data_IF_447691295258
#
_entry.id   IF_447691295258
#
_cell.length_a   1.000
_cell.length_b   1.000
_cell.length_c   1.000
_cell.angle_alpha   90.00
_cell.angle_beta   90.00
_cell.angle_gamma   90.00
#
_symmetry.space_group_name_H-M   'P 1'
#
loop_
_entity.id
_entity.type
_entity.pdbx_description
1 polymer ?
#
# COMPACT_ATOMS: atom_id res chain seq x y z
N UNK A 1 52.46 -27.60 -36.15
CA UNK A 1 52.47 -28.37 -35.06
C UNK A 1 51.02 -27.21 -34.38
N UNK A 2 50.09 -27.67 -33.80
CA UNK A 2 48.95 -26.48 -33.50
C UNK A 2 48.24 -27.45 -33.17
N UNK A 3 48.58 -27.78 -31.32
CA UNK A 3 47.53 -28.59 -30.55
C UNK A 3 46.52 -27.71 -29.85
N UNK A 4 45.67 -27.49 -29.85
CA UNK A 4 44.52 -26.89 -29.24
C UNK A 4 44.15 -27.27 -27.42
N UNK A 5 43.74 -25.91 -26.73
CA UNK A 5 43.57 -26.07 -25.51
C UNK A 5 42.22 -26.35 -25.51
N UNK A 6 41.59 -27.95 -24.43
CA UNK A 6 40.20 -28.00 -24.45
C UNK A 6 40.01 -27.49 -23.10
N UNK A 7 38.64 -27.04 -22.79
CA UNK A 7 37.75 -26.85 -21.64
C UNK A 7 37.58 -28.11 -21.53
N UNK A 8 36.89 -28.32 -20.44
CA UNK A 8 36.70 -29.27 -19.37
C UNK A 8 35.11 -29.51 -19.80
N UNK A 9 34.50 -30.41 -19.56
CA UNK A 9 33.22 -31.03 -20.12
C UNK A 9 32.89 -31.08 -18.67
N UNK A 10 31.58 -30.16 -18.19
CA UNK A 10 30.54 -30.81 -17.30
C UNK A 10 29.52 -32.11 -17.35
N UNK A 11 30.46 -33.21 -16.85
CA UNK A 11 29.82 -33.99 -16.63
C UNK A 11 28.15 -34.49 -16.39
N UNK A 12 27.22 -34.83 -16.95
CA UNK A 12 26.10 -34.81 -16.87
C UNK A 12 25.33 -35.47 -15.12
N UNK A 13 26.12 -36.37 -14.85
CA UNK A 13 26.34 -36.90 -13.66
C UNK A 13 26.20 -35.18 -12.10
N UNK A 14 26.87 -34.09 -12.47
CA UNK A 14 26.49 -33.27 -11.82
C UNK A 14 25.32 -32.17 -11.82
N UNK A 15 24.68 -32.32 -13.39
CA UNK A 15 23.49 -31.15 -12.93
C UNK A 15 21.87 -31.92 -12.68
N UNK A 16 22.29 -33.70 -12.51
CA UNK A 16 21.39 -34.42 -12.16
C UNK A 16 20.91 -34.46 -10.41
N UNK A 17 22.22 -33.98 -9.92
CA UNK A 17 22.41 -33.85 -8.76
C UNK A 17 21.71 -32.46 -8.15
N UNK A 18 21.64 -31.57 -8.68
CA UNK A 18 21.29 -30.26 -8.86
C UNK A 18 19.82 -29.91 -9.05
N UNK A 19 19.15 -30.64 -9.77
CA UNK A 19 18.12 -30.92 -10.14
C UNK A 19 17.11 -31.53 -9.60
N UNK A 20 17.31 -32.55 -8.85
CA UNK A 20 16.52 -33.72 -8.21
C UNK A 20 16.03 -33.13 -7.06
N UNK A 21 16.58 -32.31 -6.07
CA UNK A 21 16.34 -31.49 -4.95
C UNK A 21 15.16 -30.33 -5.70
N UNK A 22 15.09 -29.51 -6.47
CA UNK A 22 14.22 -28.53 -7.23
C UNK A 22 12.85 -29.85 -7.35
N UNK A 23 13.04 -30.39 -8.30
CA UNK A 23 11.84 -31.32 -8.82
C UNK A 23 10.92 -31.78 -7.56
N UNK A 24 12.10 -32.09 -6.66
CA UNK A 24 10.93 -32.88 -5.07
C UNK A 24 10.53 -31.18 -4.51
N UNK A 25 11.19 -30.32 -4.49
CA UNK A 25 10.46 -28.91 -3.85
C UNK A 25 9.44 -28.79 -4.81
N UNK A 26 9.39 -29.08 -6.06
CA UNK A 26 8.43 -28.43 -6.91
C UNK A 26 6.88 -29.05 -6.66
N UNK A 27 7.18 -30.45 -6.87
CA UNK A 27 6.40 -31.57 -6.58
C UNK A 27 5.71 -31.58 -5.00
N UNK A 28 6.44 -31.12 -3.78
CA UNK A 28 6.33 -31.28 -2.75
C UNK A 28 5.36 -29.51 -2.63
N UNK A 29 5.78 -28.57 -3.14
CA UNK A 29 5.03 -27.78 -3.39
C UNK A 29 3.84 -27.98 -3.56
N UNK A 30 3.65 -28.36 -4.78
CA UNK A 30 2.05 -28.55 -5.88
C UNK A 30 1.39 -29.84 -4.98
N UNK A 31 1.93 -30.82 -4.39
CA UNK A 31 1.45 -31.90 -2.91
C UNK A 31 1.03 -30.55 -2.28
N UNK A 32 1.46 -30.17 -2.00
CA UNK A 32 1.28 -29.13 -0.35
C UNK A 32 -0.21 -28.26 -1.01
N UNK A 33 -0.15 -27.55 -2.41
CA UNK A 33 -1.28 -26.67 -3.10
C UNK A 33 -2.43 -27.42 -3.35
N UNK A 34 -2.24 -28.92 -3.81
CA UNK A 34 -2.85 -30.17 -4.30
C UNK A 34 -3.50 -30.33 -2.82
N UNK A 35 -3.07 -30.60 -2.11
CA UNK A 35 -3.64 -30.50 -0.60
C UNK A 35 -4.46 -29.93 0.11
N UNK A 36 -3.71 -28.33 -0.02
CA UNK A 36 -4.58 -27.55 0.44
C UNK A 36 -6.26 -26.93 -0.30
N UNK A 37 -5.89 -27.79 -1.53
CA UNK A 37 -7.07 -27.72 -2.31
C UNK A 37 -8.46 -28.76 -2.04
N UNK A 38 -7.36 -30.10 -1.87
CA UNK A 38 -8.55 -31.20 -1.27
C UNK A 38 -8.78 -31.21 0.18
N UNK A 39 -7.83 -30.59 0.49
CA UNK A 39 -8.40 -30.63 2.12
C UNK A 39 -9.45 -29.62 2.40
N UNK A 40 -9.49 -28.24 1.77
CA UNK A 40 -11.12 -27.19 1.39
C UNK A 40 -11.85 -27.54 0.62
N UNK A 41 -11.73 -28.63 -0.31
CA UNK A 41 -13.07 -29.41 -0.58
C UNK A 41 -13.81 -30.86 0.16
N UNK A 42 -12.26 -30.86 0.49
CA UNK A 42 -13.12 -32.16 1.67
C UNK A 42 -13.81 -31.14 3.00
N UNK A 43 -13.08 -30.09 3.47
CA UNK A 43 -13.88 -29.27 4.54
C UNK A 43 -15.12 -28.75 4.23
N UNK A 44 -15.03 -28.62 2.76
CA UNK A 44 -16.71 -27.88 2.41
C UNK A 44 -17.51 -29.01 2.52
N UNK A 45 -17.13 -30.62 2.17
CA UNK A 45 -18.14 -31.69 2.39
C UNK A 45 -18.14 -31.89 3.91
N UNK A 46 -17.34 -32.13 4.45
CA UNK A 46 -17.79 -31.93 5.71
C UNK A 46 -18.38 -30.92 6.73
N UNK A 47 -18.62 -29.68 6.53
CA UNK A 47 -18.71 -28.97 6.72
C UNK A 47 -20.31 -28.93 6.44
N UNK A 48 -20.89 -29.92 5.02
CA UNK A 48 -22.13 -30.30 4.86
C UNK A 48 -22.68 -31.24 5.33
N UNK A 49 -22.13 -32.07 5.77
CA UNK A 49 -22.41 -33.31 6.81
C UNK A 49 -22.20 -33.49 8.07
N UNK A 50 -22.91 -32.57 9.21
CA UNK A 50 -23.72 -33.25 10.61
C UNK A 50 -22.68 -32.39 11.68
N UNK A 51 -23.26 -31.03 11.45
CA UNK A 51 -23.65 -30.69 12.75
C UNK A 51 -24.74 -29.79 13.08
N UNK A 52 -25.50 -29.36 14.16
CA UNK A 52 -26.90 -28.92 14.19
C UNK A 52 -26.27 -27.32 14.08
N UNK A 53 -25.97 -26.43 13.30
CA UNK A 53 -25.60 -25.20 13.18
C UNK A 53 -26.41 -24.43 13.67
N UNK A 54 -26.21 -23.37 14.38
CA UNK A 54 -27.28 -22.18 14.49
C UNK A 54 -27.48 -21.56 13.46
N UNK A 55 -28.82 -21.36 12.73
CA UNK A 55 -29.23 -21.15 11.55
C UNK A 55 -29.91 -19.28 11.98
N UNK A 56 -29.10 -18.35 11.22
CA UNK A 56 -29.34 -17.09 11.74
C UNK A 56 -29.86 -16.65 10.37
N UNK A 57 -30.72 -15.30 10.19
CA UNK A 57 -31.64 -15.15 9.45
C UNK A 57 -30.55 -14.13 8.70
N UNK A 58 -29.74 -13.46 9.32
CA UNK A 58 -29.12 -11.84 9.65
C UNK A 58 -28.08 -11.86 10.16
N UNK A 59 -26.91 -12.33 9.86
CA UNK A 59 -25.64 -11.69 10.43
C UNK A 59 -25.11 -10.53 9.82
N UNK A 60 -24.26 -9.76 11.43
CA UNK A 60 -24.17 -8.44 11.27
C UNK A 60 -22.68 -8.46 11.37
N UNK A 61 -21.61 -8.02 10.50
CA UNK A 61 -20.71 -7.80 11.03
C UNK A 61 -19.83 -6.16 11.05
N UNK A 62 -19.68 -5.63 12.18
CA UNK A 62 -19.18 -4.73 12.32
C UNK A 62 -17.45 -4.48 12.41
N UNK A 63 -16.76 -3.78 11.30
CA UNK A 63 -15.91 -3.66 11.78
C UNK A 63 -15.44 -2.93 12.57
N UNK A 64 -14.16 -3.28 13.57
CA UNK A 64 -13.91 -2.19 14.40
C UNK A 64 -12.37 -2.29 14.69
N UNK A 65 -11.65 -1.33 14.82
CA UNK A 65 -10.65 -0.96 15.63
C UNK A 65 -10.13 -1.15 17.00
N UNK A 66 -9.28 -1.83 16.89
CA UNK A 66 -8.92 -2.26 18.66
C UNK A 66 -8.88 -1.56 19.23
N UNK A 67 -8.46 -0.02 19.45
CA UNK A 67 -8.89 0.91 20.23
C UNK A 67 -10.39 1.87 20.10
N UNK A 68 -11.39 1.34 20.13
CA UNK A 68 -12.58 1.72 19.38
C UNK A 68 -13.32 1.44 20.80
N UNK A 69 -13.16 1.09 21.76
CA UNK A 69 -13.96 0.14 22.60
C UNK A 69 -15.09 1.48 23.50
N UNK A 70 -14.80 2.65 23.47
CA UNK A 70 -16.25 3.23 23.42
C UNK A 70 -17.72 2.86 22.33
N UNK A 71 -16.90 3.19 20.88
CA UNK A 71 -18.06 2.77 19.92
C UNK A 71 -18.02 1.45 20.24
N UNK A 72 -17.75 0.27 20.63
CA UNK A 72 -18.46 -0.86 20.48
C UNK A 72 -19.58 -1.05 21.95
N UNK A 73 -18.89 -0.14 23.15
CA UNK A 73 -19.93 0.13 23.78
C UNK A 73 -21.32 0.67 23.63
N UNK A 74 -21.20 1.66 22.83
CA UNK A 74 -22.42 2.21 22.08
C UNK A 74 -23.33 1.40 21.17
N UNK A 75 -22.42 0.45 20.53
CA UNK A 75 -23.41 -0.15 19.57
C UNK A 75 -24.22 -1.18 20.60
N UNK A 76 -23.42 -1.51 21.86
CA UNK A 76 -23.96 -2.57 22.90
C UNK A 76 -25.21 -1.73 23.40
N UNK A 77 -24.97 -0.80 23.85
CA UNK A 77 -26.35 -0.07 24.72
C UNK A 77 -26.94 0.46 23.81
N UNK A 78 -26.96 0.32 22.35
CA UNK A 78 -28.31 1.16 21.22
C UNK A 78 -28.59 -0.41 20.47
N UNK A 79 -28.67 -0.45 19.38
CA UNK A 79 -29.04 -1.30 18.37
C UNK A 79 -28.57 -2.43 18.72
N UNK A 80 -28.02 -2.83 18.91
CA UNK A 80 -26.83 -4.24 19.23
C UNK A 80 -28.14 -4.67 20.81
N UNK A 81 -28.17 -4.13 21.23
CA UNK A 81 -28.71 -4.30 22.99
C UNK A 81 -30.32 -4.34 22.64
N UNK A 82 -31.09 -3.38 21.73
CA UNK A 82 -32.34 -3.76 21.11
C UNK A 82 -32.54 -5.31 20.76
N UNK A 83 -31.54 -5.31 19.68
CA UNK A 83 -31.78 -6.88 18.85
C UNK A 83 -31.85 -8.11 20.11
N UNK A 84 -30.81 -8.03 20.97
CA UNK A 84 -30.91 -8.94 22.30
C UNK A 84 -31.51 -8.78 23.23
N UNK A 85 -32.45 -7.98 23.46
CA UNK A 85 -33.45 -7.98 24.46
C UNK A 85 -34.97 -8.39 23.60
N UNK A 86 -35.11 -7.90 22.28
CA UNK A 86 -36.34 -8.29 21.57
C UNK A 86 -36.56 -9.86 21.28
N UNK A 87 -37.73 -10.60 21.66
CA UNK A 87 -37.87 -11.64 21.67
C UNK A 87 -38.04 -12.28 20.06
N UNK A 88 -38.11 -11.64 19.37
CA UNK A 88 -37.81 -11.83 18.36
C UNK A 88 -36.94 -12.25 16.94
N UNK A 89 -35.96 -11.13 17.70
CA UNK A 89 -34.51 -10.99 16.97
C UNK A 89 -33.15 -11.61 17.48
N UNK A 90 -33.32 -12.02 18.95
CA UNK A 90 -32.32 -12.46 19.87
C UNK A 90 -31.96 -13.53 18.92
N UNK A 91 -32.97 -14.91 18.09
CA UNK A 91 -32.60 -15.89 17.75
C UNK A 91 -32.15 -15.91 16.10
N UNK A 92 -32.67 -14.76 15.66
CA UNK A 92 -32.61 -14.19 13.76
C UNK A 92 -31.40 -13.90 14.04
N UNK A 93 -30.95 -12.49 14.34
CA UNK A 93 -29.60 -11.67 13.95
C UNK A 93 -28.92 -11.88 15.09
N UNK A 94 -27.59 -12.23 14.25
CA UNK A 94 -26.11 -12.26 14.61
C UNK A 94 -25.19 -11.10 14.88
N UNK A 95 -24.89 -10.14 15.42
CA UNK A 95 -23.62 -8.94 15.66
C UNK A 95 -22.57 -9.51 16.04
N UNK A 96 -21.55 -9.43 15.17
CA UNK A 96 -20.31 -9.35 15.86
C UNK A 96 -19.58 -8.67 15.35
N UNK A 97 -18.40 -8.06 16.33
CA UNK A 97 -17.08 -7.21 16.05
C UNK A 97 -16.07 -7.96 15.42
N UNK A 98 -15.23 -6.93 14.48
CA UNK A 98 -14.80 -8.16 13.53
C UNK A 98 -13.44 -7.10 13.82
N UNK A 99 -12.28 -7.41 14.35
CA UNK A 99 -10.88 -6.77 15.09
C UNK A 99 -9.80 -7.64 14.91
N UNK A 100 -8.55 -7.25 13.87
CA UNK A 100 -7.51 -7.23 13.69
C UNK A 100 -6.95 -8.02 15.14
N UNK A 101 -6.18 -9.46 14.95
CA UNK A 101 -5.36 -9.68 16.10
C UNK A 101 -4.60 -9.06 16.71
N UNK A 102 -3.59 -8.70 15.46
CA UNK A 102 -2.01 -8.01 15.96
C UNK A 102 -2.26 -6.31 16.12
N UNK A 103 -1.94 -5.78 16.98
CA UNK A 103 -1.44 -3.99 16.71
C UNK A 103 -0.42 -4.01 15.86
N UNK A 104 -0.62 -2.86 15.34
CA UNK A 104 0.76 -2.31 14.43
C UNK A 104 1.85 -2.03 15.27
N UNK A 105 2.93 -2.72 15.81
CA UNK A 105 4.64 -2.40 16.96
C UNK A 105 5.03 -1.57 16.12
N UNK A 106 4.90 -0.64 15.10
CA UNK A 106 5.33 0.79 14.89
C UNK A 106 4.40 1.74 14.99
N UNK A 107 5.36 3.02 16.23
CA UNK A 107 4.61 4.13 16.59
C UNK A 107 4.40 4.86 15.12
N UNK A 108 3.24 5.72 15.35
CA UNK A 108 2.51 6.31 14.02
C UNK A 108 3.13 7.42 13.67
N UNK A 109 4.34 8.15 14.34
CA UNK A 109 5.73 8.79 13.80
C UNK A 109 6.74 8.37 13.21
N UNK A 110 6.40 7.06 13.31
CA UNK A 110 7.65 6.65 12.59
C UNK A 110 7.20 5.36 11.42
N UNK A 111 6.13 5.67 11.03
CA UNK A 111 5.70 5.06 10.02
C UNK A 111 5.56 5.58 8.52
N UNK A 112 5.85 4.63 7.27
CA UNK A 112 5.79 5.46 6.16
C UNK A 112 4.26 6.22 5.89
N UNK A 113 3.47 5.64 6.69
CA UNK A 113 2.10 6.45 5.89
C UNK A 113 1.18 6.45 7.31
N UNK A 114 0.21 7.14 8.03
CA UNK A 114 -0.58 6.66 9.13
C UNK A 114 -1.70 5.33 9.00
N UNK A 115 -1.56 5.02 7.93
CA UNK A 115 -2.72 3.98 7.42
C UNK A 115 -2.14 2.72 7.33
N UNK A 116 -0.58 2.26 6.99
CA UNK A 116 0.24 1.27 7.06
C UNK A 116 0.50 0.65 8.17
N UNK A 117 1.21 -0.36 8.36
CA UNK A 117 2.37 -0.88 8.97
C UNK A 117 4.06 -1.11 8.85
N UNK A 118 4.54 -0.21 8.06
CA UNK A 118 5.80 -0.02 7.18
C UNK A 118 6.48 0.86 8.17
N UNK A 119 7.92 0.41 8.25
CA UNK A 119 8.78 0.89 9.21
C UNK A 119 9.38 2.15 8.40
N UNK A 120 9.38 3.73 8.66
CA UNK A 120 10.03 4.62 8.14
C UNK A 120 11.40 4.74 8.29
N UNK A 121 12.04 3.77 7.42
CA UNK A 121 13.78 3.57 6.85
C UNK A 121 14.04 5.17 6.52
N UNK A 122 14.53 5.87 7.76
CA UNK A 122 15.20 7.44 7.38
C UNK A 122 16.41 6.69 7.97
N UNK A 123 17.66 7.57 7.21
CA UNK A 123 18.66 7.68 7.67
C UNK A 123 19.57 8.96 8.38
N UNK A 124 20.53 9.17 9.34
CA UNK A 124 20.83 10.66 9.54
C UNK A 124 21.55 11.06 8.30
N UNK A 125 20.60 12.42 7.90
CA UNK A 125 21.45 13.14 7.18
C UNK A 125 22.95 14.01 7.47
N UNK A 126 23.73 13.71 5.86
CA UNK A 126 25.33 14.07 6.35
C UNK A 126 24.74 15.95 6.17
N UNK A 127 26.53 16.04 6.16
CA UNK A 127 26.51 17.76 6.68
C UNK A 127 26.78 18.64 5.29
N UNK A 128 25.69 17.63 4.02
CA UNK A 128 25.44 18.51 2.85
C UNK A 128 24.46 18.36 2.39
N UNK A 129 23.71 19.68 2.53
CA UNK A 129 22.45 20.55 2.24
C UNK A 129 21.66 19.83 1.15
N UNK A 130 22.49 20.17 -0.02
CA UNK A 130 21.85 19.56 -1.58
C UNK A 130 21.80 18.06 -1.66
N UNK A 131 21.11 17.64 -2.17
CA UNK A 131 21.18 16.12 -2.74
C UNK A 131 20.29 16.08 -4.39
N UNK A 132 21.66 15.85 -4.73
CA UNK A 132 21.45 14.90 -6.82
C UNK A 132 20.62 14.00 -6.31
N UNK A 133 19.70 13.79 -6.84
CA UNK A 133 19.24 12.63 -7.42
C UNK A 133 19.75 11.60 -8.22
N UNK A 134 20.44 12.32 -9.00
CA UNK A 134 21.16 11.26 -10.18
C UNK A 134 22.21 12.21 -10.55
N UNK A 135 23.28 11.64 -10.48
CA UNK A 135 24.69 11.84 -10.92
C UNK A 135 25.35 11.12 -12.02
N UNK A 136 26.10 11.61 -12.72
CA UNK A 136 26.34 10.81 -13.94
C UNK A 136 25.84 10.23 -14.84
N UNK A 137 24.40 10.15 -15.19
CA UNK A 137 23.83 9.41 -16.21
C UNK A 137 24.25 8.30 -17.21
N UNK A 138 24.62 7.22 -17.57
CA UNK A 138 25.45 6.60 -18.32
C UNK A 138 24.36 5.38 -19.13
N UNK A 139 24.63 5.37 -20.61
CA UNK A 139 23.72 5.30 -21.44
C UNK A 139 22.18 5.96 -21.78
N UNK A 140 22.41 7.12 -21.86
CA UNK A 140 21.33 7.75 -22.40
C UNK A 140 20.88 7.50 -23.67
N UNK A 141 19.42 6.71 -23.93
CA UNK A 141 18.61 6.10 -25.25
C UNK A 141 17.84 7.22 -25.72
N UNK A 142 17.47 7.57 -26.64
CA UNK A 142 16.46 8.39 -27.41
C UNK A 142 15.11 8.21 -26.99
N UNK A 143 14.09 8.60 -26.60
CA UNK A 143 12.81 8.19 -26.11
C UNK A 143 12.06 8.60 -27.79
N UNK A 144 10.90 7.46 -27.49
CA UNK A 144 10.30 7.31 -29.11
C UNK A 144 8.80 8.25 -28.43
N UNK A 145 8.48 8.84 -27.14
CA UNK A 145 7.73 9.64 -26.59
C UNK A 145 8.23 10.48 -26.19
N UNK A 146 7.03 11.95 -25.90
CA UNK A 146 7.30 13.54 -26.12
C UNK A 146 7.24 13.73 -24.79
N UNK A 147 7.04 12.80 -24.10
CA UNK A 147 6.49 12.99 -22.24
C UNK A 147 6.47 11.93 -21.11
N UNK A 148 7.47 12.42 -20.05
CA UNK A 148 8.05 10.80 -19.63
C UNK A 148 7.99 11.48 -17.97
N UNK A 149 7.25 10.91 -17.36
CA UNK A 149 7.27 10.91 -15.72
C UNK A 149 7.76 10.34 -15.11
N UNK A 150 8.33 10.82 -14.08
CA UNK A 150 8.40 10.39 -12.61
C UNK A 150 7.73 10.68 -11.68
N UNK A 151 7.17 9.30 -10.88
CA UNK A 151 6.36 9.01 -9.52
C UNK A 151 7.17 9.13 -8.49
N UNK A 152 7.18 9.91 -7.42
CA UNK A 152 7.87 10.32 -6.28
C UNK A 152 6.81 10.42 -5.11
N UNK A 153 6.84 10.33 -3.53
CA UNK A 153 6.29 10.20 -2.56
C UNK A 153 7.49 10.85 -1.60
N UNK A 154 7.22 11.55 -0.89
CA UNK A 154 7.89 12.43 0.17
C UNK A 154 7.73 11.67 1.48
N UNK A 155 9.07 11.25 2.49
CA UNK A 155 8.81 10.59 3.37
C UNK A 155 8.70 11.09 4.80
N UNK A 156 9.97 12.42 4.40
CA UNK A 156 10.21 13.44 5.15
C UNK A 156 10.47 15.01 4.33
N UNK A 157 9.85 16.10 4.81
CA UNK A 157 9.85 17.59 4.58
C UNK A 157 10.83 18.18 3.23
N UNK A 158 11.13 18.39 2.34
CA UNK A 158 12.36 18.83 1.46
C UNK A 158 11.46 19.78 0.56
N UNK A 159 12.54 20.51 -0.10
CA UNK A 159 12.14 21.83 -0.80
C UNK A 159 13.14 21.88 -1.80
N UNK A 160 12.65 21.41 -3.12
CA UNK A 160 13.03 21.00 -4.49
C UNK A 160 13.72 22.77 -4.69
N UNK A 161 14.94 22.48 -5.59
CA UNK A 161 15.96 23.63 -5.64
C UNK A 161 15.98 23.95 -7.09
N UNK A 162 16.20 22.63 -7.84
CA UNK A 162 16.60 23.13 -9.38
C UNK A 162 15.98 21.93 -9.99
N UNK A 163 15.70 21.95 -10.75
CA UNK A 163 14.83 21.03 -11.99
C UNK A 163 15.87 21.05 -13.33
N UNK A 164 16.36 19.51 -13.73
CA UNK A 164 16.85 19.39 -14.31
C UNK A 164 16.27 17.80 -15.89
N UNK A 165 17.38 18.32 -16.91
CA UNK A 165 17.26 17.38 -18.14
C UNK A 165 18.43 17.11 -18.38
N UNK A 166 18.53 15.56 -19.51
CA UNK A 166 19.53 15.43 -19.42
C UNK A 166 19.65 15.75 -21.33
N UNK A 167 21.43 16.05 -21.70
CA UNK A 167 21.65 16.31 -22.50
C UNK A 167 21.25 15.67 -23.76
N UNK A 168 20.44 16.47 -24.99
CA UNK A 168 20.17 16.08 -26.27
C UNK A 168 21.28 15.36 -27.27
N UNK A 169 22.56 16.19 -27.28
CA UNK A 169 23.81 16.82 -28.43
C UNK A 169 24.70 15.94 -27.78
N UNK A 170 25.95 15.11 -29.24
CA UNK A 170 26.93 13.93 -28.89
C UNK A 170 27.91 15.16 -27.73
N UNK A 171 27.89 16.24 -27.85
CA UNK A 171 28.93 17.08 -26.83
C UNK A 171 28.20 17.52 -25.74
N UNK A 172 27.49 17.32 -25.14
CA UNK A 172 26.29 17.10 -23.89
C UNK A 172 25.81 18.69 -23.98
N UNK A 173 25.28 18.96 -25.45
CA UNK A 173 24.49 20.40 -25.73
C UNK A 173 23.15 20.06 -25.72
N UNK A 174 22.44 21.07 -25.37
CA UNK A 174 21.03 21.11 -25.22
C UNK A 174 20.81 21.52 -26.70
N UNK A 175 19.70 20.63 -27.34
CA UNK A 175 19.39 20.92 -28.43
C UNK A 175 17.27 20.77 -28.56
N UNK A 176 17.00 22.01 -28.11
CA UNK A 176 15.31 21.85 -28.10
C UNK A 176 14.98 22.53 -26.99
N UNK A 177 13.69 22.41 -26.58
CA UNK A 177 12.58 23.26 -26.02
C UNK A 177 11.82 22.23 -25.04
N UNK A 178 12.48 22.12 -23.76
CA UNK A 178 11.90 21.05 -22.81
C UNK A 178 11.22 21.68 -21.54
N UNK A 179 10.03 21.25 -21.38
CA UNK A 179 9.57 21.97 -20.13
C UNK A 179 9.45 20.92 -19.15
N UNK A 180 9.78 21.02 -17.51
CA UNK A 180 9.89 20.33 -16.54
C UNK A 180 8.69 20.97 -15.30
N UNK A 181 7.71 19.70 -15.12
CA UNK A 181 6.74 20.00 -14.31
C UNK A 181 6.43 19.26 -13.22
N UNK A 182 6.32 20.04 -11.87
CA UNK A 182 5.97 19.32 -10.95
C UNK A 182 4.67 19.41 -10.48
N UNK A 183 3.74 18.11 -10.93
CA UNK A 183 2.32 18.12 -10.33
C UNK A 183 1.97 17.46 -9.12
N UNK A 184 1.07 18.04 -8.09
CA UNK A 184 0.66 17.13 -6.93
C UNK A 184 -0.12 15.98 -8.20
N UNK A 185 -0.27 14.80 -7.12
CA UNK A 185 -1.28 13.38 -8.20
C UNK A 185 -2.48 13.54 -8.06
N UNK A 186 -2.96 15.08 -7.29
CA UNK A 186 -4.41 15.06 -7.26
C UNK A 186 -4.86 16.50 -7.62
N UNK A 187 -3.87 17.03 -8.29
CA UNK A 187 -4.15 18.22 -8.69
C UNK A 187 -3.42 18.68 -10.59
N UNK A 188 -4.32 19.43 -11.58
CA UNK A 188 -3.88 19.36 -12.70
C UNK A 188 -2.64 20.61 -13.02
N UNK A 189 -2.73 21.73 -12.24
CA UNK A 189 -1.87 22.59 -11.85
C UNK A 189 -0.55 22.06 -11.35
N UNK A 190 0.79 22.81 -12.25
CA UNK A 190 2.00 22.47 -11.51
C UNK A 190 2.34 23.39 -10.87
N UNK A 191 3.32 23.10 -9.63
CA UNK A 191 3.34 23.54 -7.96
C UNK A 191 4.54 24.34 -8.72
N UNK A 192 5.39 23.50 -9.65
CA UNK A 192 6.59 23.95 -9.92
C UNK A 192 6.90 23.44 -11.53
N UNK A 193 7.32 24.96 -12.40
CA UNK A 193 7.65 24.50 -13.57
C UNK A 193 9.20 25.39 -13.54
N UNK A 194 10.13 24.40 -14.66
CA UNK A 194 11.00 25.06 -15.58
C UNK A 194 10.96 25.05 -16.75
N UNK A 195 11.27 25.90 -17.62
CA UNK A 195 11.64 25.93 -18.98
C UNK A 195 12.90 26.08 -19.56
N UNK A 196 13.38 24.61 -20.04
CA UNK A 196 14.90 24.94 -20.46
C UNK A 196 14.87 24.86 -22.07
N UNK A 197 16.13 25.85 -22.86
CA UNK A 197 15.79 25.58 -24.32
C UNK A 197 16.94 26.18 -24.32
N UNK A 198 17.79 25.56 -25.80
CA UNK A 198 18.77 26.18 -26.00
C UNK A 198 19.64 27.03 -25.69
N UNK A 199 18.90 28.33 -25.94
CA UNK A 199 19.22 29.29 -25.20
C UNK A 199 19.49 30.11 -23.82
N UNK A 200 18.53 28.94 -23.31
CA UNK A 200 19.23 29.09 -21.62
C UNK A 200 18.80 27.70 -20.96
N UNK A 201 19.98 26.72 -21.20
CA UNK A 201 20.15 25.52 -20.82
C UNK A 201 19.93 25.21 -19.38
N UNK A 202 20.44 26.76 -18.40
CA UNK A 202 20.50 26.57 -17.01
C UNK A 202 22.26 25.79 -16.89
N UNK A 203 22.44 25.55 -16.15
CA UNK A 203 23.91 25.12 -15.55
C UNK A 203 24.13 23.69 -15.50
N UNK A 204 25.30 23.79 -16.19
CA UNK A 204 25.44 21.88 -16.27
C UNK A 204 26.45 21.30 -15.08
N UNK A 205 25.77 20.27 -14.34
CA UNK A 205 26.15 19.96 -13.08
C UNK A 205 26.08 18.48 -13.90
N UNK A 206 27.27 17.44 -13.54
CA UNK A 206 27.61 16.05 -12.98
C UNK A 206 26.41 15.36 -14.50
N UNK A 207 26.42 15.90 -15.86
CA UNK A 207 26.14 14.99 -16.63
C UNK A 207 24.44 15.85 -17.36
N UNK A 208 23.81 16.55 -16.03
CA UNK A 208 22.58 17.28 -16.31
C UNK A 208 22.15 18.62 -16.28
N UNK A 209 21.68 19.08 -17.22
CA UNK A 209 21.51 20.54 -16.90
C UNK A 209 20.02 21.01 -15.93
N UNK A 210 20.49 21.87 -15.36
CA UNK A 210 19.88 22.26 -14.35
C UNK A 210 19.61 24.10 -14.27
N UNK A 211 18.16 24.15 -13.88
CA UNK A 211 17.68 25.64 -13.87
C UNK A 211 17.25 25.54 -12.20
N UNK A 212 17.08 26.62 -12.07
CA UNK A 212 16.46 27.43 -10.38
C UNK A 212 15.66 27.42 -10.49
N UNK A 213 14.67 27.04 -9.47
CA UNK A 213 13.10 26.91 -9.69
C UNK A 213 12.69 27.72 -8.38
N UNK A 214 11.52 28.25 -8.38
CA UNK A 214 10.65 28.73 -7.06
C UNK A 214 10.45 27.34 -6.11
N UNK A 215 10.80 27.33 -4.91
CA UNK A 215 11.44 26.79 -3.64
C UNK A 215 9.84 27.17 -3.18
N UNK A 216 9.77 25.59 -3.40
CA UNK A 216 8.21 24.97 -2.69
C UNK A 216 8.90 24.37 -1.42
N UNK A 217 7.88 24.05 -0.38
CA UNK A 217 8.32 23.12 1.13
C UNK A 217 7.20 22.02 0.87
N UNK A 218 8.02 20.76 0.32
CA UNK A 218 6.87 19.69 -0.11
C UNK A 218 6.84 18.33 1.43
N UNK A 219 5.49 19.06 1.94
CA UNK A 219 5.48 17.80 3.41
C UNK A 219 5.40 16.23 3.18
N UNK A 220 5.83 15.90 4.21
CA UNK A 220 5.88 14.38 4.39
C UNK A 220 4.32 13.97 3.74
N UNK A 221 4.34 12.89 2.95
CA UNK A 221 3.36 12.36 2.64
C UNK A 221 2.78 12.61 1.20
N UNK A 222 3.34 13.71 0.72
CA UNK A 222 3.15 14.45 -0.83
C UNK A 222 3.89 13.42 -1.88
N UNK A 223 2.81 12.90 -2.83
CA UNK A 223 2.64 12.43 -3.50
C UNK A 223 2.81 13.37 -4.86
N UNK A 224 4.41 13.21 -5.56
CA UNK A 224 3.98 14.23 -6.78
C UNK A 224 4.54 13.61 -7.63
N UNK A 225 4.31 13.81 -9.35
CA UNK A 225 4.27 13.32 -10.65
C UNK A 225 5.41 14.54 -10.98
N UNK A 226 6.83 14.18 -11.58
CA UNK A 226 7.61 15.40 -12.29
C UNK A 226 7.93 14.45 -13.50
N UNK A 227 7.03 15.57 -14.55
CA UNK A 227 6.64 15.76 -15.68
C UNK A 227 7.59 16.26 -16.68
N UNK A 228 8.79 15.64 -17.54
CA UNK A 228 9.05 16.12 -18.89
C UNK A 228 8.49 16.21 -19.65
N UNK A 229 8.20 17.23 -20.70
CA UNK A 229 7.60 17.70 -22.16
C UNK A 229 8.80 17.87 -23.07
N UNK A 230 8.86 17.26 -23.99
CA UNK A 230 9.72 17.95 -25.10
C UNK A 230 8.32 18.53 -26.03
N UNK A 231 8.88 19.90 -27.04
CA UNK A 231 8.21 20.20 -28.14
C UNK A 231 9.04 19.71 -29.30
N UNK A 232 10.27 19.02 -29.18
CA UNK A 232 10.96 18.85 -30.46
C UNK A 232 10.35 17.59 -30.68
N UNK A 233 10.72 16.81 -32.00
CA UNK A 233 10.31 15.77 -32.84
C UNK A 233 11.69 14.84 -32.80
N UNK A 234 13.37 15.59 -32.13
CA UNK A 234 13.87 15.25 -31.49
C UNK A 234 14.40 14.45 -30.26
N UNK A 235 13.12 14.71 -29.47
CA UNK A 235 12.27 13.96 -28.44
C UNK A 235 13.21 14.30 -27.05
N UNK A 236 12.97 13.01 -26.32
CA UNK A 236 13.47 13.34 -24.88
C UNK A 236 14.77 12.35 -24.88
N UNK A 237 15.76 12.62 -23.76
CA UNK A 237 17.14 11.41 -23.83
C UNK A 237 16.23 10.44 -22.81
N UNK A 238 16.92 9.64 -22.14
CA UNK A 238 16.13 8.49 -20.91
C UNK A 238 17.06 7.41 -20.84
N UNK A 239 17.20 7.26 -19.39
CA UNK A 239 17.97 6.52 -18.65
C UNK A 239 16.85 5.32 -18.29
N UNK A 240 17.32 3.63 -18.25
CA UNK A 240 16.74 2.83 -17.68
C UNK A 240 16.72 2.82 -16.08
N UNK A 241 15.97 2.92 -15.42
CA UNK A 241 15.64 3.22 -14.22
C UNK A 241 16.13 2.26 -13.62
N UNK A 242 15.86 0.99 -13.45
CA UNK A 242 16.24 -0.38 -13.03
C UNK A 242 17.85 -0.32 -13.26
N UNK A 243 18.75 0.07 -13.99
CA UNK A 243 20.17 0.34 -13.98
C UNK A 243 21.00 1.29 -13.78
N UNK A 244 20.12 2.17 -12.79
CA UNK A 244 20.84 3.30 -12.10
C UNK A 244 20.16 3.50 -10.53
N UNK A 245 21.00 3.60 -9.99
CA UNK A 245 21.16 4.06 -8.72
C UNK A 245 20.59 5.48 -8.29
N UNK A 246 19.49 5.49 -7.30
CA UNK A 246 18.61 7.07 -7.47
C UNK A 246 19.33 6.79 -5.96
N UNK A 247 19.69 8.47 -5.94
CA UNK A 247 20.32 8.55 -4.48
C UNK A 247 18.92 9.59 -3.65
N UNK A 248 17.89 8.58 -2.57
CA UNK A 248 17.07 9.32 -1.91
C UNK A 248 17.24 10.08 -0.45
N UNK A 249 18.55 10.78 -0.65
CA UNK A 249 18.48 11.87 0.22
C UNK A 249 18.77 10.74 1.90
N UNK A 250 19.09 9.53 1.88
CA UNK A 250 18.92 8.74 3.38
C UNK A 250 17.70 8.51 3.58
N UNK A 251 16.43 8.30 2.48
CA UNK A 251 15.39 8.11 2.65
C UNK A 251 14.24 8.65 2.46
N UNK A 252 14.35 10.10 2.21
CA UNK A 252 13.47 11.19 2.64
C UNK A 252 12.80 11.47 1.45
N UNK A 253 12.82 10.58 0.00
CA UNK A 253 12.04 10.46 -0.66
C UNK A 253 12.32 8.52 -1.14
N UNK A 254 10.44 8.41 -1.56
CA UNK A 254 10.99 7.33 -2.43
C UNK A 254 10.63 7.57 -4.01
N UNK A 255 11.30 6.81 -4.37
CA UNK A 255 10.59 7.04 -6.17
C UNK A 255 10.62 5.54 -7.35
N UNK A 256 9.92 6.01 -7.40
CA UNK A 256 9.55 4.89 -8.51
C UNK A 256 8.18 5.16 -8.91
N UNK A 257 7.31 3.86 -9.37
CA UNK A 257 5.96 3.51 -9.45
C UNK A 257 5.52 3.71 -8.50
N UNK A 258 4.28 4.39 -7.86
CA UNK A 258 3.55 4.42 -6.19
C UNK A 258 2.36 3.16 -6.35
N UNK A 259 3.20 1.62 -5.77
CA UNK A 259 2.19 0.51 -6.04
C UNK A 259 1.44 0.52 -4.34
N UNK A 260 0.60 1.83 -5.22
CA UNK A 260 -0.67 1.15 -4.35
C UNK A 260 -2.09 0.59 -4.75
N UNK A 261 -1.50 -0.67 -5.03
CA UNK A 261 -3.15 -1.47 -4.77
C UNK A 261 -4.19 -1.00 -5.98
N UNK A 262 -4.44 -0.52 -6.60
CA UNK A 262 -5.33 -0.07 -7.59
C UNK A 262 -5.40 0.75 -9.29
N UNK A 263 -5.19 0.04 -10.06
CA UNK A 263 -5.33 0.21 -11.64
C UNK A 263 -4.34 0.98 -12.17
N UNK A 264 -3.41 0.40 -13.20
CA UNK A 264 -2.49 1.24 -14.14
C UNK A 264 -2.45 2.43 -14.99
N UNK A 265 -3.25 3.41 -14.17
CA UNK A 265 -3.91 4.49 -15.14
C UNK A 265 -3.90 6.06 -14.01
N UNK A 266 -3.41 5.81 -12.98
CA UNK A 266 -2.90 7.13 -12.43
C UNK A 266 -2.50 8.60 -12.79
N UNK A 267 -1.58 8.33 -13.11
CA UNK A 267 -0.57 9.06 -14.20
C UNK A 267 -0.59 8.93 -15.58
N UNK A 268 -2.22 9.62 -15.81
CA UNK A 268 -1.60 9.80 -17.74
C UNK A 268 -0.94 10.59 -18.25
N UNK A 269 -0.26 11.62 -17.33
CA UNK A 269 0.65 12.84 -17.93
C UNK A 269 1.69 12.66 -18.61
N UNK A 270 2.47 10.93 -18.95
CA UNK A 270 3.03 10.87 -19.54
C UNK A 270 3.77 9.37 -19.16
N UNK A 271 4.76 8.73 -20.05
CA UNK A 271 5.31 7.55 -19.95
C UNK A 271 6.70 7.38 -18.54
N UNK A 272 6.05 6.42 -17.96
CA UNK A 272 6.69 5.75 -16.75
C UNK A 272 8.37 6.02 -17.11
N UNK A 273 9.55 6.57 -16.64
CA UNK A 273 10.44 7.17 -17.02
C UNK A 273 11.22 7.82 -16.37
N UNK A 274 12.80 8.38 -16.97
CA UNK A 274 13.50 9.56 -16.83
C UNK A 274 14.17 9.89 -17.44
N UNK A 275 13.79 11.35 -17.97
CA UNK A 275 14.56 11.82 -18.57
C UNK A 275 15.59 13.25 -18.46
N UNK A 276 15.57 13.26 -16.69
CA UNK A 276 16.63 14.32 -16.37
C UNK A 276 16.66 13.60 -14.25
N UNK A 277 16.72 14.74 -14.14
CA UNK A 277 17.27 14.43 -12.36
C UNK A 277 16.27 15.78 -11.93
N UNK A 278 16.52 16.22 -10.93
CA UNK A 278 16.17 17.19 -9.89
C UNK A 278 17.01 17.18 -8.71
N UNK A 279 17.61 18.47 -8.27
CA UNK A 279 18.55 18.58 -6.38
C UNK A 279 17.17 19.17 -6.06
N UNK A 280 17.14 18.79 -4.48
CA UNK A 280 16.39 18.93 -3.83
C UNK A 280 17.38 18.91 -2.38
N UNK A 281 16.86 19.87 -0.89
CA UNK A 281 17.13 20.17 0.10
C UNK A 281 16.66 19.38 1.32
N UNK A 282 16.84 19.23 2.42
CA UNK A 282 16.12 18.63 3.56
C UNK A 282 15.68 19.54 4.62
N UNK A 283 14.23 19.97 4.57
CA UNK A 283 13.77 20.48 5.42
C UNK A 283 13.76 20.42 6.76
N UNK A 284 14.01 21.30 7.60
CA UNK A 284 13.78 20.49 9.17
C UNK A 284 15.20 19.16 9.34
N UNK A 285 16.31 19.56 9.35
CA UNK A 285 17.32 18.71 9.22
C UNK A 285 16.91 18.27 11.14
N UNK A 286 17.66 19.36 11.77
CA UNK A 286 17.58 19.16 13.41
C UNK A 286 16.14 18.68 14.13
N UNK A 287 15.04 18.76 13.47
CA UNK A 287 13.69 17.81 13.62
C UNK A 287 13.89 16.12 13.13
N UNK A 288 14.42 16.38 12.04
CA UNK A 288 14.80 14.72 11.65
C UNK A 288 15.91 13.76 12.95
N UNK A 289 16.69 14.67 13.02
CA UNK A 289 18.02 14.25 14.33
C UNK A 289 17.10 13.73 15.24
N UNK A 290 16.35 14.81 15.58
CA UNK A 290 15.78 14.88 16.97
C UNK A 290 14.57 13.74 17.13
N UNK A 291 13.62 13.55 15.67
CA UNK A 291 12.94 12.24 15.90
C UNK A 291 13.51 11.18 15.61
N UNK A 292 14.86 11.18 14.94
CA UNK A 292 15.36 9.47 14.64
C UNK A 292 15.58 9.51 16.28
N UNK A 293 16.60 10.26 16.49
CA UNK A 293 17.26 9.37 18.63
C UNK A 293 16.32 9.22 19.40
N UNK A 294 14.75 9.57 19.08
CA UNK A 294 13.74 9.53 20.12
C UNK A 294 13.13 8.27 19.95
N UNK A 295 13.54 7.81 18.31
CA UNK A 295 12.67 6.20 18.02
C UNK A 295 12.81 5.11 19.26
N UNK A 296 13.53 4.94 19.83
CA UNK A 296 13.95 3.94 20.80
C UNK A 296 13.01 4.15 21.55
N UNK A 297 12.87 5.29 22.51
CA UNK A 297 12.16 5.80 23.51
C UNK A 297 10.37 5.61 23.34
N UNK A 298 10.32 6.62 21.89
CA UNK A 298 8.62 5.74 21.27
C UNK A 298 8.60 4.35 21.29
N UNK A 299 9.34 3.54 20.68
CA UNK A 299 9.24 2.39 20.35
C UNK A 299 9.20 1.37 21.68
N UNK A 300 9.49 1.87 22.77
CA UNK A 300 9.47 1.17 24.04
C UNK A 300 7.65 1.69 24.82
N UNK A 301 7.83 2.79 24.67
CA UNK A 301 6.69 3.26 25.52
C UNK A 301 5.33 2.83 24.70
N UNK A 302 5.03 2.62 23.00
CA UNK A 302 4.41 2.57 22.15
C UNK A 302 4.07 0.24 22.31
N UNK A 303 5.43 -0.31 23.14
CA UNK A 303 5.05 -1.20 22.84
C UNK A 303 4.28 -2.04 24.40
N UNK A 304 4.41 -0.38 25.51
CA UNK A 304 3.96 -0.82 26.84
C UNK A 304 2.14 -0.12 26.72
N UNK A 305 1.93 0.23 25.60
CA UNK A 305 0.44 0.74 24.94
C UNK A 305 0.19 -0.26 24.39
N UNK A 306 0.42 -0.80 23.47
CA UNK A 306 0.01 -2.03 22.57
C UNK A 306 -0.23 -3.24 23.42
N UNK A 307 0.01 -3.72 24.71
CA UNK A 307 -0.02 -4.56 25.58
C UNK A 307 -0.77 -4.32 26.76
N UNK A 308 -0.93 -3.10 26.72
CA UNK A 308 -2.46 -2.75 27.66
C UNK A 308 -3.61 -2.71 26.69
N UNK A 309 -3.49 -2.26 25.12
CA UNK A 309 -4.52 -2.44 24.84
C UNK A 309 -5.03 -3.76 24.10
N UNK A 310 -3.85 -4.79 24.20
CA UNK A 310 -4.36 -6.12 23.82
C UNK A 310 -4.88 -6.95 25.10
N UNK A 311 -4.63 -6.59 26.81
CA UNK A 311 -5.56 -6.68 27.67
C UNK A 311 -6.37 -6.53 27.87
N UNK A 312 -7.08 -5.10 27.70
CA UNK A 312 -8.03 -4.81 27.97
C UNK A 312 -9.22 -5.18 27.29
N UNK A 313 -8.63 -5.54 25.81
CA UNK A 313 -9.39 -6.18 23.97
C UNK A 313 -9.75 -7.48 24.73
N UNK A 314 -8.91 -8.25 25.26
CA UNK A 314 -8.64 -9.84 26.06
C UNK A 314 -10.41 -10.05 26.83
N UNK A 315 -10.14 -8.81 28.00
CA UNK A 315 -10.89 -8.67 29.28
C UNK A 315 -12.33 -8.50 28.15
N UNK A 316 -12.43 -7.26 27.29
CA UNK A 316 -13.74 -7.41 26.90
C UNK A 316 -14.28 -8.71 25.90
N UNK A 317 -13.54 -9.08 25.27
CA UNK A 317 -13.70 -10.49 24.84
C UNK A 317 -14.44 -11.80 25.29
N UNK A 318 -13.44 -11.61 26.47
CA UNK A 318 -14.02 -12.79 27.82
C UNK A 318 -15.61 -12.22 27.99
N UNK A 319 -15.71 -10.94 28.29
CA UNK A 319 -16.97 -10.66 29.03
C UNK A 319 -18.50 -10.57 28.25
N UNK A 320 -17.92 -10.20 26.67
CA UNK A 320 -18.92 -9.94 25.90
C UNK A 320 -19.09 -10.92 25.22
N UNK A 321 -18.05 -11.92 24.48
CA UNK A 321 -18.14 -13.17 23.77
C UNK A 321 -18.72 -12.67 22.19
N UNK A 322 -18.64 -11.25 21.88
CA UNK A 322 -19.09 -10.89 20.42
C UNK A 322 -17.86 -10.39 19.73
N UNK A 323 -16.73 -10.76 20.06
CA UNK A 323 -15.68 -10.00 19.12
C UNK A 323 -15.08 -11.47 18.28
N UNK A 324 -14.99 -11.61 17.13
CA UNK A 324 -13.57 -12.42 16.02
C UNK A 324 -12.82 -11.49 15.98
N UNK A 325 -11.76 -12.60 16.61
CA UNK A 325 -10.59 -11.56 16.16
C UNK A 325 -10.07 -12.22 14.88
N UNK A 326 -9.75 -11.55 13.86
CA UNK A 326 -8.71 -12.09 12.87
C UNK A 326 -7.17 -12.19 12.79
N UNK A 327 -6.76 -13.11 11.75
CA UNK A 327 -5.13 -12.91 11.75
C UNK A 327 -4.96 -12.01 10.68
N UNK A 328 -4.88 -10.55 11.41
CA UNK A 328 -4.36 -9.73 10.51
C UNK A 328 -3.45 -8.43 11.68
N UNK A 329 -2.66 -7.75 11.09
CA UNK A 329 -2.57 -6.16 11.53
C UNK A 329 -3.20 -5.36 11.51
N UNK A 330 -3.68 -4.99 12.77
CA UNK A 330 -5.14 -4.01 12.34
C UNK A 330 -4.62 -2.43 12.28
N UNK A 331 -4.67 -2.03 10.55
CA UNK A 331 -4.33 -0.75 9.93
C UNK A 331 -5.53 -0.69 9.32
N UNK A 332 -5.80 0.82 8.95
CA UNK A 332 -6.62 1.41 7.77
C UNK A 332 -6.22 0.40 6.16
N UNK A 333 -5.24 0.18 5.90
CA UNK A 333 -4.92 -0.63 5.23
C UNK A 333 -5.24 -2.22 4.81
N UNK A 334 -5.26 -2.29 6.13
CA UNK A 334 -5.55 -4.40 6.17
C UNK A 334 -6.94 -4.35 5.96
N UNK A 335 -7.64 -3.62 6.22
CA UNK A 335 -9.50 -3.72 6.44
C UNK A 335 -9.76 -4.62 5.41
N UNK A 336 -9.69 -4.81 4.02
CA UNK A 336 -10.13 -5.95 3.69
C UNK A 336 -9.68 -7.03 3.27
N UNK A 337 -8.47 -7.57 4.03
CA UNK A 337 -7.86 -8.44 4.44
C UNK A 337 -9.00 -9.09 6.12
N UNK A 338 -8.88 -7.73 6.73
CA UNK A 338 -9.91 -8.36 8.55
C UNK A 338 -11.41 -8.79 7.56
N UNK A 339 -11.78 -8.12 6.77
CA UNK A 339 -13.28 -8.27 5.84
C UNK A 339 -13.17 -9.92 5.68
N UNK A 340 -11.97 -10.22 4.57
CA UNK A 340 -12.19 -11.64 3.79
C UNK A 340 -11.71 -12.60 4.91
N UNK A 341 -10.97 -12.55 6.24
CA UNK A 341 -10.87 -13.41 7.18
C UNK A 341 -12.03 -13.30 7.64
N UNK A 342 -13.02 -12.37 7.88
CA UNK A 342 -14.01 -13.01 8.87
C UNK A 342 -15.43 -13.77 7.65
N UNK A 343 -15.11 -13.19 6.65
CA UNK A 343 -15.70 -14.38 5.26
C UNK A 343 -16.18 -15.56 5.50
N UNK A 344 -14.22 -15.92 5.45
CA UNK A 344 -13.69 -17.52 5.93
C UNK A 344 -14.27 -17.77 7.30
N UNK A 345 -14.75 -17.11 8.30
CA UNK A 345 -14.15 -17.34 9.45
C UNK A 345 -16.12 -17.73 9.41
N UNK A 346 -17.07 -17.04 8.94
CA UNK A 346 -18.64 -17.14 8.80
C UNK A 346 -18.79 -18.52 8.04
N UNK A 347 -18.14 -18.53 6.62
CA UNK A 347 -18.38 -19.81 5.95
C UNK A 347 -18.40 -20.87 6.93
N UNK A 348 -17.17 -21.19 7.70
CA UNK A 348 -17.18 -21.91 8.31
C UNK A 348 -18.20 -22.19 9.70
N UNK A 349 -18.38 -21.10 10.68
CA UNK A 349 -18.39 -21.83 11.78
C UNK A 349 -20.20 -20.71 11.74
N UNK A 350 -20.54 -20.49 11.25
CA UNK A 350 -22.11 -20.54 11.03
C UNK A 350 -22.95 -20.13 9.32
N UNK A 351 -24.81 -20.74 9.55
CA UNK A 351 -25.48 -20.72 8.59
C UNK A 351 -26.18 -19.57 8.46
N UNK A 352 -26.41 -18.80 7.66
CA UNK A 352 -26.95 -17.60 7.79
C UNK A 352 -27.50 -17.43 6.12
N UNK A 353 -28.75 -16.51 6.46
CA UNK A 353 -29.24 -16.39 5.10
C UNK A 353 -28.66 -14.92 4.34
N UNK A 354 -28.66 -13.95 5.38
CA UNK A 354 -27.85 -12.59 4.63
C UNK A 354 -26.43 -12.19 5.71
N UNK A 355 -25.88 -11.32 4.97
CA UNK A 355 -24.39 -10.82 6.03
C UNK A 355 -24.65 -9.54 5.30
N UNK A 356 -24.27 -9.02 6.81
CA UNK A 356 -24.17 -7.28 6.17
C UNK A 356 -23.18 -6.40 6.97
N UNK A 357 -22.30 -6.23 6.32
CA UNK A 357 -20.89 -5.50 6.91
C UNK A 357 -21.71 -3.94 7.13
N UNK A 358 -21.19 -3.56 8.41
CA UNK A 358 -20.95 -2.44 8.87
C UNK A 358 -19.70 -1.61 9.26
N UNK A 359 -19.73 -0.54 9.92
CA UNK A 359 -18.59 -0.05 10.67
C UNK A 359 -18.97 0.45 11.62
N UNK A 360 -18.11 0.37 12.85
CA UNK A 360 -18.61 0.94 14.23
C UNK A 360 -18.30 2.34 14.23
N UNK A 361 -18.75 3.16 13.62
CA UNK A 361 -19.43 4.49 13.73
C UNK A 361 -20.55 4.67 13.03
N UNK A 362 -21.09 3.48 12.63
CA UNK A 362 -23.06 3.66 12.22
C UNK A 362 -23.91 2.90 13.40
N UNK A 363 -25.48 3.79 12.65
CA UNK A 363 -26.25 2.85 13.73
C UNK A 363 -27.10 2.24 12.47
N UNK A 364 -27.70 0.77 12.76
CA UNK A 364 -28.37 0.20 12.06
C UNK A 364 -30.23 0.22 12.49
N UNK A 365 -30.73 0.36 12.12
CA UNK A 365 -32.32 0.09 12.02
C UNK A 365 -32.44 -1.00 11.24
N UNK A 366 -32.26 -1.95 12.61
CA UNK A 366 -32.67 -3.59 12.37
C UNK A 366 -34.08 -3.69 11.43
N UNK A 367 -35.37 -3.31 12.20
CA UNK A 367 -36.70 -3.14 11.68
C UNK A 367 -36.55 -3.17 10.99
N UNK A 368 -36.20 -1.90 9.85
CA UNK A 368 -36.42 -1.92 8.65
C UNK A 368 -36.30 -2.52 7.98
N UNK A 369 -34.63 -3.15 8.14
CA UNK A 369 -33.69 -4.24 7.72
C UNK A 369 -34.94 -5.32 7.23
N UNK A 370 -34.96 -6.48 8.51
CA UNK A 370 -35.43 -7.45 8.54
C UNK A 370 -37.06 -7.32 7.67
N UNK A 371 -37.91 -5.91 7.65
CA UNK A 371 -38.93 -5.55 6.81
C UNK A 371 -38.50 -5.52 4.86
N UNK A 372 -37.58 -4.97 4.86
CA UNK A 372 -37.06 -4.99 3.63
C UNK A 372 -36.76 -6.66 3.02
N UNK A 373 -35.90 -7.12 3.91
CA UNK A 373 -35.31 -8.81 3.55
C UNK A 373 -36.92 -9.53 3.52
N UNK A 374 -38.29 -9.41 4.22
CA UNK A 374 -39.61 -9.91 4.23
C UNK A 374 -40.11 -9.91 3.19
N UNK A 375 -40.36 -8.29 2.92
CA UNK A 375 -41.13 -7.70 1.86
C UNK A 375 -40.06 -8.32 0.32
N UNK A 376 -38.79 -8.13 0.08
CA UNK A 376 -38.47 -8.49 -1.27
C UNK A 376 -38.10 -9.82 -1.58
N UNK A 377 -38.41 -10.96 -0.82
CA UNK A 377 -37.99 -12.52 -0.87
C UNK A 377 -36.90 -12.70 -0.96
N UNK A 378 -36.17 -12.02 0.04
CA UNK A 378 -34.41 -11.84 -0.29
C UNK A 378 -33.70 -13.03 0.32
N UNK A 379 -34.84 -14.05 0.97
CA UNK A 379 -34.42 -15.58 1.46
C UNK A 379 -34.13 -16.39 0.16
N UNK A 380 -34.32 -16.04 -1.20
CA UNK A 380 -34.00 -16.74 -2.23
C UNK A 380 -32.57 -16.35 -2.62
N UNK A 381 -31.56 -17.01 -2.05
CA UNK A 381 -29.82 -17.47 -2.66
C UNK A 381 -29.41 -16.09 -2.97
N UNK A 382 -28.57 -16.36 -2.23
CA UNK A 382 -26.68 -15.66 -1.95
C UNK A 382 -26.70 -14.14 -2.93
N UNK A 383 -27.81 -13.41 -3.20
CA UNK A 383 -27.61 -12.27 -3.60
C UNK A 383 -26.92 -10.75 -2.86
N UNK A 384 -25.31 -10.68 -3.17
CA UNK A 384 -25.22 -9.46 -2.92
C UNK A 384 -25.81 -8.04 -3.58
N UNK A 385 -26.38 -7.43 -3.02
CA UNK A 385 -27.27 -5.92 -3.88
C UNK A 385 -26.21 -5.06 -3.66
N UNK A 386 -26.44 -4.19 -4.95
CA UNK A 386 -25.45 -3.16 -4.91
C UNK A 386 -26.39 -1.94 -5.90
N UNK A 387 -27.06 -0.92 -5.13
CA UNK A 387 -27.39 0.23 -5.35
C UNK A 387 -28.15 1.31 -4.93
N UNK A 388 -27.66 2.84 -4.20
CA UNK A 388 -27.99 3.87 -4.16
C UNK A 388 -27.88 4.10 -2.74
N UNK A 389 -26.84 4.63 -1.91
CA UNK A 389 -27.04 5.65 -0.82
C UNK A 389 -26.60 4.89 0.38
N UNK A 390 -26.54 3.28 0.83
CA UNK A 390 -26.05 2.66 1.82
C UNK A 390 -24.63 1.45 2.22
N UNK A 391 -23.88 1.65 2.46
CA UNK A 391 -22.76 1.05 2.47
C UNK A 391 -22.89 -0.31 3.39
N UNK A 392 -23.28 -0.99 2.76
CA UNK A 392 -23.77 -2.80 3.42
C UNK A 392 -22.70 -3.71 2.66
N UNK A 393 -21.80 -4.12 3.37
CA UNK A 393 -20.87 -5.13 2.76
C UNK A 393 -21.07 -6.21 2.68
#
# INVERSE_FOLDING_TARGET
MHGGKLLPSLSMRSLALILFPCVIAVLVHEWWRLKDQTDFFSDIRAAVNGSRRMVYEVVVGVLSARHHHDLREAIRATWMGYIRDHPDFRNRVLVKFIIGKHGCAIPEEDREDPYSCTQLNLTEPGAVQDVTVLSKPSALVPSDVSAICLDFKVLHPIVITQLGVFPSGPQNDFRGSVTVKLFPVDQKEPVVTAHLTALSPGVYVEGIWYKAVEQFVLPKGFEGNLLWESQDPTGLMTVNVSKVQLNSGGGVIKLGPIEDGTLPHRSAHGFPGLAGGFIFSIYDVEGLKTQLHGRVDRQQAHKARLHKEEKALQEESHKHGDIIFVDVVDTYRTVPYKLLYFYKWMVRNAEFSLLLKTDDDCFINVDEVLMKIDYKGLIRSNLCFRRAGLWIV
#
